data_IF_699317560792
#
_entry.id   IF_699317560792
#
_cell.length_a   1.000
_cell.length_b   1.000
_cell.length_c   1.000
_cell.angle_alpha   90.00
_cell.angle_beta   90.00
_cell.angle_gamma   90.00
#
_symmetry.space_group_name_H-M   'P 1'
#
loop_
_entity.id
_entity.type
_entity.pdbx_description
1 polymer ?
#
# COMPACT_ATOMS: atom_id res chain seq x y z
N UNK A 1 -18.62 2.78 -56.33
CA UNK A 1 -17.91 3.38 -55.84
C UNK A 1 -17.23 3.86 -53.98
N UNK A 2 -17.13 2.75 -53.47
CA UNK A 2 -16.80 2.94 -51.77
C UNK A 2 -15.76 3.23 -51.25
N UNK A 3 -15.82 4.51 -50.40
CA UNK A 3 -14.17 4.69 -50.18
C UNK A 3 -13.60 3.79 -48.76
N UNK A 4 -12.32 4.01 -48.75
CA UNK A 4 -12.14 2.54 -47.89
C UNK A 4 -11.01 3.62 -46.72
N UNK A 5 -11.72 3.64 -45.57
CA UNK A 5 -10.84 4.07 -44.72
C UNK A 5 -11.54 3.66 -43.06
N UNK A 6 -11.19 2.69 -42.34
CA UNK A 6 -11.44 2.28 -41.51
C UNK A 6 -10.12 0.99 -41.09
N UNK A 7 -8.88 1.28 -41.46
CA UNK A 7 -7.94 0.77 -41.09
C UNK A 7 -6.79 0.90 -40.02
N UNK A 8 -7.24 2.50 -39.57
CA UNK A 8 -6.24 3.19 -38.76
C UNK A 8 -6.74 3.54 -37.37
N UNK A 9 -8.16 3.04 -37.14
CA UNK A 9 -8.79 3.43 -35.62
C UNK A 9 -8.35 2.43 -34.54
N UNK A 10 -7.92 1.29 -35.00
CA UNK A 10 -7.37 -0.21 -34.26
C UNK A 10 -6.03 -0.28 -33.94
N UNK A 11 -5.32 0.76 -34.63
CA UNK A 11 -3.78 0.94 -34.30
C UNK A 11 -3.66 1.56 -32.88
N UNK A 12 -4.42 2.44 -33.43
CA UNK A 12 -4.16 3.92 -32.26
C UNK A 12 -4.38 3.36 -30.82
N UNK A 13 -5.02 2.85 -30.66
CA UNK A 13 -6.08 2.19 -29.60
C UNK A 13 -4.92 1.07 -28.55
N UNK A 14 -4.28 0.40 -29.42
CA UNK A 14 -3.42 -0.49 -29.16
C UNK A 14 -2.10 0.65 -28.68
N UNK A 15 -1.32 1.49 -29.06
CA UNK A 15 -0.51 2.23 -28.69
C UNK A 15 -1.25 2.99 -27.37
N UNK A 16 -1.95 3.47 -27.04
CA UNK A 16 -2.68 4.40 -25.68
C UNK A 16 -2.61 3.89 -24.71
N UNK A 17 -2.86 2.39 -24.73
CA UNK A 17 -3.08 1.09 -23.93
C UNK A 17 -1.97 0.61 -23.03
N UNK A 18 -0.93 0.53 -23.60
CA UNK A 18 0.31 0.43 -23.14
C UNK A 18 1.16 1.28 -22.32
N UNK A 19 0.68 3.09 -22.31
CA UNK A 19 1.70 4.09 -22.08
C UNK A 19 1.42 4.54 -20.64
N UNK A 20 0.51 3.71 -20.00
CA UNK A 20 0.51 4.45 -18.65
C UNK A 20 0.00 3.64 -17.35
N UNK A 21 0.99 2.49 -17.22
CA UNK A 21 0.74 1.92 -15.69
C UNK A 21 2.49 2.23 -15.28
N UNK A 22 2.84 2.44 -14.42
CA UNK A 22 3.67 2.70 -13.80
C UNK A 22 3.35 1.35 -12.83
N UNK A 23 4.68 0.34 -13.10
CA UNK A 23 4.89 -0.43 -12.49
C UNK A 23 5.32 -0.55 -11.06
N UNK A 24 4.22 -0.93 -10.09
CA UNK A 24 4.18 -0.94 -8.47
C UNK A 24 5.26 -1.47 -8.48
N UNK A 25 6.10 -1.26 -7.72
CA UNK A 25 7.29 -1.67 -7.00
C UNK A 25 7.16 -2.55 -5.67
N UNK A 26 6.08 -3.56 -4.85
CA UNK A 26 6.35 -3.61 -4.06
C UNK A 26 6.98 -4.97 -2.82
N UNK A 27 7.30 -4.92 -2.11
CA UNK A 27 7.48 -5.52 -0.92
C UNK A 27 7.68 -5.37 0.18
N UNK A 28 7.37 -6.71 0.87
CA UNK A 28 6.97 -6.76 2.46
C UNK A 28 7.95 -7.74 2.66
N UNK A 29 9.10 -7.70 4.18
CA UNK A 29 9.14 -9.20 4.70
C UNK A 29 8.54 -9.43 5.84
N UNK A 30 7.92 -10.72 5.78
CA UNK A 30 6.86 -11.47 6.57
C UNK A 30 7.70 -11.85 7.85
N UNK A 31 6.73 -11.64 9.19
CA UNK A 31 7.14 -13.04 10.25
C UNK A 31 6.15 -14.16 10.32
N UNK A 32 6.26 -16.00 10.64
CA UNK A 32 5.34 -16.39 10.16
C UNK A 32 4.90 -17.07 11.46
N UNK A 33 4.90 -15.90 12.18
CA UNK A 33 3.71 -16.28 13.57
C UNK A 33 2.37 -17.04 13.14
N UNK A 34 2.82 -18.42 13.31
CA UNK A 34 1.04 -19.25 12.44
C UNK A 34 -0.58 -18.59 13.02
N UNK A 35 0.00 -18.38 14.43
CA UNK A 35 -1.27 -17.78 14.98
C UNK A 35 -1.92 -16.25 14.90
N UNK A 36 -1.56 -15.73 13.68
CA UNK A 36 -1.77 -14.39 13.27
C UNK A 36 -2.46 -14.51 11.65
N UNK A 37 -2.31 -15.92 11.34
CA UNK A 37 -2.73 -16.02 9.74
C UNK A 37 -4.33 -15.61 9.81
N UNK A 38 -4.85 -15.26 10.58
CA UNK A 38 -6.52 -15.00 10.60
C UNK A 38 -6.34 -13.64 10.34
N UNK A 39 -5.82 -13.00 10.06
CA UNK A 39 -5.45 -11.23 9.38
C UNK A 39 -5.07 -11.42 7.67
N UNK A 40 -4.66 -12.82 7.22
CA UNK A 40 -4.40 -12.85 5.88
C UNK A 40 -5.85 -12.85 5.18
N UNK A 41 -5.76 -12.09 4.11
CA UNK A 41 -6.57 -11.87 3.72
C UNK A 41 -6.97 -12.69 2.42
N UNK A 42 -8.06 -12.81 1.75
CA UNK A 42 -8.87 -13.84 0.92
C UNK A 42 -7.33 -14.19 -0.31
N UNK A 43 -6.51 -13.80 -0.42
CA UNK A 43 -5.45 -14.03 -1.52
C UNK A 43 -4.60 -14.31 -0.81
N UNK A 44 -4.92 -14.96 -0.03
CA UNK A 44 -3.42 -15.21 0.94
C UNK A 44 -2.48 -14.26 1.31
N UNK A 45 -2.72 -12.85 1.14
CA UNK A 45 -1.48 -11.46 1.11
C UNK A 45 -1.37 -11.37 2.56
N UNK A 46 -0.52 -11.27 3.78
CA UNK A 46 -0.43 -11.13 5.09
C UNK A 46 -0.58 -9.49 4.95
N UNK A 47 -0.88 -8.56 6.39
CA UNK A 47 -1.15 -7.19 6.70
C UNK A 47 -0.32 -6.42 5.65
N UNK A 48 1.35 -6.77 5.99
CA UNK A 48 2.65 -6.09 5.68
C UNK A 48 2.11 -5.62 4.21
N UNK A 49 2.61 -7.08 3.17
CA UNK A 49 2.10 -7.07 1.99
C UNK A 49 1.44 -6.33 1.72
N UNK A 50 -0.12 -6.16 1.88
CA UNK A 50 -1.18 -4.89 1.93
C UNK A 50 -0.83 -3.67 2.37
N UNK A 51 -0.08 -3.53 3.71
CA UNK A 51 0.56 -2.04 3.80
C UNK A 51 1.28 -1.62 2.35
N UNK A 52 2.05 -2.45 1.94
CA UNK A 52 2.93 -1.92 1.09
C UNK A 52 2.02 -1.76 -0.37
N UNK A 53 1.42 -2.49 -0.56
CA UNK A 53 0.63 -2.14 -1.78
C UNK A 53 -0.15 -1.10 -1.85
N UNK A 54 -0.68 -0.60 -0.54
CA UNK A 54 -1.62 0.87 -0.11
C UNK A 54 -0.36 1.96 -0.16
N UNK A 55 0.60 2.14 0.52
CA UNK A 55 1.59 3.05 0.30
C UNK A 55 2.24 2.92 -1.23
N UNK A 56 2.31 1.85 -1.71
CA UNK A 56 2.96 1.99 -2.77
C UNK A 56 2.09 2.81 -4.13
N UNK A 57 0.91 2.71 -3.68
CA UNK A 57 -0.13 3.48 -4.62
C UNK A 57 0.29 5.41 -4.95
N UNK A 58 1.16 6.02 -3.55
CA UNK A 58 1.59 7.37 -3.81
C UNK A 58 3.30 7.00 -3.85
N UNK A 59 3.96 6.27 -3.38
CA UNK A 59 5.30 6.03 -3.48
C UNK A 59 5.67 5.42 -4.95
N UNK A 60 5.17 4.79 -5.81
CA UNK A 60 5.30 3.61 -6.88
C UNK A 60 6.33 2.38 -6.73
N UNK A 61 7.37 2.92 -5.59
CA UNK A 61 8.06 1.90 -4.76
C UNK A 61 7.92 1.84 -3.12
N UNK A 62 7.28 0.80 -3.08
CA UNK A 62 7.40 0.43 -1.38
C UNK A 62 7.98 -0.50 -1.08
N UNK A 63 8.56 -0.09 0.50
CA UNK A 63 9.40 -1.47 1.00
C UNK A 63 8.76 -1.46 2.50
N UNK A 64 7.80 -2.61 2.95
CA UNK A 64 7.96 -2.77 4.65
C UNK A 64 8.56 -3.67 5.29
N UNK A 65 9.88 -3.22 5.84
CA UNK A 65 10.84 -3.79 6.35
C UNK A 65 10.25 -4.49 7.39
N UNK A 66 11.69 -5.68 7.88
CA UNK A 66 11.21 -6.80 8.93
C UNK A 66 11.50 -5.88 9.79
N UNK A 67 10.79 -5.53 11.32
CA UNK A 67 11.06 -5.46 13.03
C UNK A 67 11.88 -6.13 13.53
N UNK A 68 12.92 -5.96 13.78
CA UNK A 68 13.20 -6.54 15.38
C UNK A 68 12.62 -6.10 16.34
N UNK A 69 12.93 -7.03 17.59
CA UNK A 69 12.11 -6.82 18.60
C UNK A 69 12.16 -5.26 19.31
N UNK A 70 13.07 -4.71 19.59
CA UNK A 70 12.54 -3.16 19.95
C UNK A 70 12.41 -1.94 18.97
N UNK A 71 12.41 -2.37 17.66
CA UNK A 71 11.48 -1.49 16.60
C UNK A 71 10.34 -1.51 16.46
N UNK A 72 9.81 -0.22 15.96
CA UNK A 72 8.05 -0.16 15.47
C UNK A 72 7.83 0.89 15.13
N UNK A 73 7.35 0.40 14.02
CA UNK A 73 6.79 1.29 12.54
C UNK A 73 6.22 3.11 13.33
N UNK A 74 7.12 3.75 12.91
CA UNK A 74 6.63 5.21 12.80
C UNK A 74 5.64 5.50 12.18
N UNK A 75 4.55 6.89 12.34
CA UNK A 75 4.14 7.71 11.80
C UNK A 75 4.55 8.58 10.48
N UNK A 76 4.29 8.91 9.31
CA UNK A 76 5.03 9.80 8.20
C UNK A 76 5.67 10.72 9.18
N UNK A 77 6.59 10.91 8.34
CA UNK A 77 7.42 12.41 8.86
C UNK A 77 6.32 13.61 8.11
N UNK A 78 6.54 15.28 8.17
CA UNK A 78 5.85 15.95 7.68
C UNK A 78 6.48 16.28 6.02
N UNK A 79 7.18 15.83 5.51
CA UNK A 79 7.83 15.40 4.30
C UNK A 79 7.23 14.46 3.75
N UNK A 80 6.97 12.80 4.33
CA UNK A 80 6.43 12.07 3.66
C UNK A 80 4.74 11.74 4.06
N UNK A 81 4.09 12.72 4.64
CA UNK A 81 2.76 12.92 4.58
C UNK A 81 1.89 12.87 3.24
N UNK A 82 1.42 11.77 2.97
CA UNK A 82 0.39 11.49 1.91
C UNK A 82 -0.48 10.51 1.76
N UNK A 83 -1.79 10.98 1.10
CA UNK A 83 -3.20 10.23 1.15
C UNK A 83 -3.64 9.11 1.50
N UNK A 84 -2.14 7.91 1.33
CA UNK A 84 -1.30 6.95 1.12
C UNK A 84 -1.42 6.83 2.92
N UNK A 85 -0.39 7.34 3.36
CA UNK A 85 0.21 7.42 4.73
C UNK A 85 -0.88 7.76 6.05
N UNK A 86 -1.57 8.86 5.59
CA UNK A 86 -2.56 9.78 6.46
C UNK A 86 -4.04 8.88 6.40
N UNK A 87 -3.82 7.19 6.26
CA UNK A 87 -5.61 6.97 5.92
C UNK A 87 -5.15 6.43 7.15
N UNK A 88 -5.98 5.85 7.75
CA UNK A 88 -6.79 4.63 8.65
C UNK A 88 -6.58 2.97 8.28
N UNK A 89 -6.85 3.14 7.09
CA UNK A 89 -6.57 1.90 6.43
C UNK A 89 -5.22 1.13 6.82
N UNK A 90 -4.34 1.99 5.64
CA UNK A 90 -2.67 2.06 5.65
C UNK A 90 -2.81 1.52 7.24
N UNK A 91 -3.08 2.35 8.33
CA UNK A 91 -2.34 2.70 9.41
C UNK A 91 -2.78 1.40 10.26
N UNK A 92 -3.73 1.04 9.99
CA UNK A 92 -4.56 -0.84 10.66
C UNK A 92 -4.01 -1.54 9.54
N UNK A 93 -3.41 -1.61 8.60
CA UNK A 93 -2.25 -2.92 8.27
C UNK A 93 -1.18 -2.54 8.97
N UNK A 94 -0.47 -1.26 8.54
CA UNK A 94 1.16 -1.58 9.25
C UNK A 94 0.84 -1.83 10.45
N UNK A 95 -0.11 -1.57 11.63
CA UNK A 95 -0.43 -2.08 12.91
C UNK A 95 -0.10 -3.58 13.24
N UNK A 96 -1.25 -3.87 12.16
CA UNK A 96 -1.67 -5.62 12.49
C UNK A 96 -0.02 -6.45 11.73
N UNK A 97 0.67 -5.64 10.90
CA UNK A 97 1.92 -6.07 10.19
C UNK A 97 2.95 -5.92 11.26
N UNK A 98 2.95 -5.09 12.51
CA UNK A 98 3.60 -5.10 13.61
C UNK A 98 3.39 -5.90 14.51
N UNK A 99 2.15 -6.91 14.55
CA UNK A 99 1.79 -7.39 15.37
C UNK A 99 2.29 -9.17 14.91
N UNK A 100 1.57 -9.01 13.35
CA UNK A 100 2.47 -10.34 12.83
C UNK A 100 3.77 -10.85 12.80
N UNK A 101 4.68 -9.25 12.90
CA UNK A 101 6.05 -9.33 13.29
C UNK A 101 7.01 -9.46 14.48
N UNK A 102 5.65 -9.75 15.81
CA UNK A 102 5.71 -10.12 17.16
C UNK A 102 6.23 -8.57 17.37
N UNK A 103 6.37 -7.61 17.34
CA UNK A 103 6.58 -5.94 17.38
C UNK A 103 5.04 -5.72 17.94
N UNK A 104 5.77 -4.30 18.88
CA UNK A 104 4.47 -3.46 19.16
C UNK A 104 4.01 -2.17 17.96
N UNK A 105 3.14 -1.86 18.01
CA UNK A 105 2.45 -0.67 17.35
C UNK A 105 1.94 0.66 18.13
N UNK A 106 2.57 1.53 17.64
CA UNK A 106 1.53 2.93 18.13
C UNK A 106 0.40 3.58 17.90
N UNK A 107 -0.42 3.96 18.74
CA UNK A 107 -1.32 4.71 18.67
C UNK A 107 -1.88 5.50 17.47
N UNK A 108 -3.29 5.49 16.79
CA UNK A 108 -3.47 6.04 15.28
C UNK A 108 -2.99 7.94 15.83
N UNK A 109 -3.23 7.95 17.03
CA UNK A 109 -3.01 9.55 17.59
C UNK A 109 -1.73 9.58 17.41
N UNK A 110 -0.82 8.70 17.54
CA UNK A 110 0.59 9.49 17.27
C UNK A 110 0.93 8.98 16.06
N UNK A 111 0.19 7.95 14.70
CA UNK A 111 0.83 7.89 13.88
C UNK A 111 0.56 8.73 12.96
N UNK A 112 -0.75 9.63 13.36
CA UNK A 112 -1.34 10.94 12.25
C UNK A 112 -0.74 12.03 12.69
N UNK A 113 -0.16 12.24 13.92
CA UNK A 113 0.73 13.53 14.50
C UNK A 113 0.96 14.43 13.06
N UNK A 114 1.72 14.27 11.95
CA UNK A 114 1.77 14.71 11.15
C UNK A 114 1.07 14.89 9.52
N UNK A 115 0.00 14.73 10.07
CA UNK A 115 -1.20 14.61 9.01
C UNK A 115 -1.87 15.86 8.85
N UNK A 116 -1.77 16.77 8.00
CA UNK A 116 -2.93 17.67 7.94
C UNK A 116 -3.87 17.28 7.29
N UNK A 117 -4.43 16.24 6.80
CA UNK A 117 -5.81 15.90 6.22
C UNK A 117 -5.66 14.35 6.30
N UNK A 118 -6.43 14.04 7.08
CA UNK A 118 -6.28 12.15 7.58
C UNK A 118 -7.65 11.72 6.88
N UNK A 119 -7.73 10.55 6.32
CA UNK A 119 -8.45 9.46 5.66
C UNK A 119 -9.15 8.60 6.56
N UNK A 120 -10.13 8.75 7.10
CA UNK A 120 -10.84 7.65 8.00
C UNK A 120 -12.07 6.36 6.88
N UNK A 121 -12.01 5.53 7.67
CA UNK A 121 -12.81 4.51 7.11
C UNK A 121 -14.17 4.68 8.15
N UNK A 122 -15.39 5.27 7.57
CA UNK A 122 -16.46 5.43 7.77
C UNK A 122 -17.04 4.38 8.70
N UNK A 123 -17.23 4.51 10.10
CA UNK A 123 -17.97 3.39 10.58
C UNK A 123 -19.74 3.77 10.74
#
# INVERSE_FOLDING_TARGET
>A
MFPPNFGWSLLAILATGLLSKRPLLVSAQWSTLSQYNWMDNSKAQNPCLVAAYAQGVCDGIFSVDTLSSTYLYVGPSVEAANSCKCNSITYNLIAACSICQNGSYISWSSWSTNCSTIYLVCD
#
